data_IF_232627415857
#
_entry.id   IF_232627415857
#
_cell.length_a   1.000
_cell.length_b   1.000
_cell.length_c   1.000
_cell.angle_alpha   90.00
_cell.angle_beta   90.00
_cell.angle_gamma   90.00
#
_symmetry.space_group_name_H-M   'P 1'
#
loop_
_entity.id
_entity.type
_entity.pdbx_description
1 polymer ?
#
# COMPACT_ATOMS: atom_id res chain seq x y z
N UNK A 1 -11.74 -29.55 32.60
CA UNK A 1 -11.77 -29.41 34.12
C UNK A 1 -12.26 -29.01 35.23
N UNK A 2 -13.30 -28.98 36.00
CA UNK A 2 -14.01 -28.06 37.31
C UNK A 2 -13.28 -26.57 37.02
N UNK A 3 -13.61 -25.37 37.08
CA UNK A 3 -13.75 -24.05 37.47
C UNK A 3 -13.53 -24.17 38.70
N UNK A 4 -13.20 -22.60 39.19
CA UNK A 4 -13.61 -22.13 40.50
C UNK A 4 -14.70 -21.19 40.56
N UNK A 5 -15.68 -21.64 41.78
CA UNK A 5 -16.93 -20.61 41.55
C UNK A 5 -16.73 -19.44 42.20
N UNK A 6 -17.39 -18.91 41.98
CA UNK A 6 -17.50 -17.23 42.57
C UNK A 6 -19.02 -17.16 42.31
N UNK A 7 -19.35 -16.86 43.45
CA UNK A 7 -20.90 -16.66 43.72
C UNK A 7 -21.42 -15.00 43.14
N UNK A 8 -20.29 -14.04 42.91
CA UNK A 8 -19.75 -12.98 42.25
C UNK A 8 -19.04 -12.04 41.47
N UNK A 9 -19.26 -11.19 40.50
CA UNK A 9 -17.68 -10.55 40.33
C UNK A 9 -17.23 -9.91 41.35
N UNK A 10 -15.87 -10.20 41.50
CA UNK A 10 -14.94 -9.87 42.43
C UNK A 10 -13.63 -9.43 41.72
N UNK A 11 -12.88 -7.96 42.41
CA UNK A 11 -11.75 -7.42 42.01
C UNK A 11 -11.00 -8.35 43.31
N UNK A 12 -9.78 -8.94 42.88
CA UNK A 12 -9.63 -9.26 44.07
C UNK A 12 -8.21 -8.05 44.38
N UNK A 13 -7.91 -7.72 45.63
CA UNK A 13 -7.31 -6.52 45.87
C UNK A 13 -5.73 -6.53 45.51
N UNK A 14 -5.10 -7.70 46.08
CA UNK A 14 -3.68 -8.25 45.70
C UNK A 14 -2.94 -8.17 43.88
N UNK A 15 -3.79 -9.01 43.78
CA UNK A 15 -3.48 -9.00 42.75
C UNK A 15 -4.05 -8.64 41.67
N UNK A 16 -5.23 -7.32 41.74
CA UNK A 16 -6.08 -6.85 40.67
C UNK A 16 -6.74 -7.42 39.98
N UNK A 17 -7.02 -9.27 40.09
CA UNK A 17 -7.60 -10.23 39.17
C UNK A 17 -9.41 -9.70 39.43
N UNK A 18 -9.86 -9.35 37.84
CA UNK A 18 -11.15 -9.67 38.01
C UNK A 18 -11.54 -11.17 37.78
N UNK A 19 -12.26 -11.86 39.71
CA UNK A 19 -12.74 -12.91 39.07
C UNK A 19 -14.45 -12.68 38.79
N UNK A 20 -14.73 -13.06 37.28
CA UNK A 20 -15.98 -13.34 37.56
C UNK A 20 -17.12 -14.28 37.87
N UNK A 21 -18.58 -13.77 38.27
CA UNK A 21 -19.32 -14.59 38.68
C UNK A 21 -19.50 -15.85 37.72
N UNK A 22 -19.67 -17.13 38.49
CA UNK A 22 -19.51 -18.45 37.65
C UNK A 22 -20.50 -19.20 38.46
N UNK A 23 -21.92 -19.81 38.28
CA UNK A 23 -23.64 -20.58 38.82
C UNK A 23 -22.67 -21.83 38.36
N UNK A 24 -21.63 -22.36 37.44
CA UNK A 24 -21.78 -23.95 37.44
C UNK A 24 -20.20 -23.91 36.99
N UNK A 25 -19.32 -25.28 37.54
CA UNK A 25 -18.30 -25.42 37.27
C UNK A 25 -17.81 -25.90 35.98
N UNK A 26 -18.91 -26.53 35.39
CA UNK A 26 -18.33 -26.92 33.68
C UNK A 26 -18.63 -25.71 32.96
N UNK A 27 -19.29 -24.82 33.53
CA UNK A 27 -19.37 -23.69 32.36
C UNK A 27 -18.12 -22.69 32.28
N UNK A 28 -17.85 -22.15 31.07
CA UNK A 28 -16.77 -20.92 30.58
C UNK A 28 -17.26 -19.63 30.92
N UNK A 29 -16.81 -18.73 31.50
CA UNK A 29 -17.08 -17.37 30.91
C UNK A 29 -17.91 -16.84 29.72
N UNK A 30 -18.96 -16.40 29.71
CA UNK A 30 -19.58 -15.75 28.65
C UNK A 30 -20.10 -14.66 29.18
N UNK A 31 -20.58 -13.86 27.40
CA UNK A 31 -21.32 -12.79 27.91
C UNK A 31 -22.58 -12.95 26.92
N UNK A 32 -23.84 -12.97 28.11
CA UNK A 32 -25.21 -13.09 27.31
C UNK A 32 -25.37 -12.59 26.43
N UNK A 33 -24.76 -11.56 25.50
CA UNK A 33 -25.20 -10.55 24.29
C UNK A 33 -24.67 -11.51 23.29
N UNK A 34 -23.43 -11.19 23.20
CA UNK A 34 -22.39 -12.23 22.49
C UNK A 34 -22.93 -13.94 22.62
N UNK A 35 -23.14 -14.75 23.14
CA UNK A 35 -23.90 -16.09 23.31
C UNK A 35 -25.10 -16.29 22.64
N UNK A 36 -25.80 -15.10 22.28
CA UNK A 36 -27.39 -15.24 21.95
C UNK A 36 -27.20 -15.02 20.75
N UNK A 37 -26.24 -13.98 19.79
CA UNK A 37 -25.94 -13.57 18.67
C UNK A 37 -25.22 -14.18 17.66
N UNK A 38 -24.49 -15.16 18.64
CA UNK A 38 -23.50 -16.22 17.68
C UNK A 38 -23.38 -17.37 18.53
N UNK A 39 -24.48 -17.97 18.89
CA UNK A 39 -24.76 -18.75 18.95
C UNK A 39 -24.00 -20.47 19.68
N UNK A 40 -22.49 -19.58 19.73
CA UNK A 40 -21.57 -20.85 19.66
C UNK A 40 -20.89 -20.53 21.21
N UNK A 41 -20.37 -21.36 21.23
CA UNK A 41 -19.14 -21.79 22.62
C UNK A 41 -18.20 -20.57 22.75
N UNK A 42 -18.17 -20.18 24.13
CA UNK A 42 -17.22 -18.96 24.26
C UNK A 42 -16.27 -19.57 25.59
N UNK A 43 -14.91 -18.76 25.60
CA UNK A 43 -14.13 -18.98 27.19
C UNK A 43 -13.51 -17.23 27.43
N UNK A 44 -14.08 -16.33 27.80
CA UNK A 44 -14.02 -15.29 27.57
C UNK A 44 -12.91 -14.84 29.14
N UNK A 45 -12.22 -14.27 28.82
CA UNK A 45 -10.62 -14.10 30.04
C UNK A 45 -10.63 -12.78 29.90
N UNK A 46 -10.92 -11.91 31.15
CA UNK A 46 -9.96 -10.42 31.19
C UNK A 46 -8.80 -10.84 31.23
N UNK A 47 -7.59 -10.12 30.45
CA UNK A 47 -6.37 -10.41 30.68
C UNK A 47 -5.98 -8.96 30.65
N UNK A 48 -4.84 -8.59 31.70
CA UNK A 48 -4.55 -7.72 32.65
C UNK A 48 -3.44 -7.90 31.99
N UNK A 49 -2.18 -6.65 32.34
CA UNK A 49 -0.48 -6.38 32.19
C UNK A 49 -0.68 -7.40 33.51
N UNK A 50 1.06 -7.96 33.06
CA UNK A 50 1.68 -8.79 34.11
C UNK A 50 2.03 -10.26 33.18
N UNK A 51 1.98 -11.75 33.98
CA UNK A 51 2.43 -12.59 33.56
C UNK A 51 0.81 -13.56 32.41
N UNK A 52 -0.36 -13.29 32.80
CA UNK A 52 -1.48 -13.40 32.06
C UNK A 52 -1.26 -13.18 30.59
N UNK A 53 -0.68 -11.62 30.47
CA UNK A 53 -0.49 -10.82 29.30
C UNK A 53 0.43 -11.52 28.93
N UNK A 54 1.91 -11.90 28.99
CA UNK A 54 3.18 -12.06 28.21
C UNK A 54 2.82 -13.87 28.04
N UNK A 55 1.86 -14.67 28.78
CA UNK A 55 0.90 -15.86 28.06
C UNK A 55 0.51 -15.68 27.20
N UNK A 56 -0.77 -14.83 26.83
CA UNK A 56 -1.62 -14.11 25.74
C UNK A 56 -0.62 -14.09 24.44
N UNK A 57 0.58 -13.24 25.03
CA UNK A 57 1.15 -12.80 23.95
C UNK A 57 2.21 -13.83 22.95
N UNK A 58 2.37 -15.07 24.04
CA UNK A 58 3.20 -15.79 23.63
C UNK A 58 2.64 -16.94 23.06
N UNK A 59 1.20 -16.73 23.53
CA UNK A 59 -0.03 -18.31 22.80
C UNK A 59 -0.39 -17.99 21.55
N UNK A 60 -0.57 -16.63 21.26
CA UNK A 60 -0.93 -14.92 20.16
C UNK A 60 0.16 -15.58 19.08
N UNK A 61 1.09 -15.06 19.40
CA UNK A 61 2.72 -15.46 18.65
C UNK A 61 2.79 -17.02 18.02
N UNK A 62 3.11 -17.62 19.36
CA UNK A 62 3.04 -19.51 18.71
C UNK A 62 1.49 -19.48 17.50
N UNK A 63 0.87 -19.17 17.88
CA UNK A 63 -0.19 -19.45 16.38
C UNK A 63 -0.20 -18.71 15.15
N UNK A 64 0.21 -17.52 15.38
CA UNK A 64 0.55 -16.41 14.63
C UNK A 64 1.80 -17.43 13.33
N UNK A 65 2.98 -17.46 14.47
CA UNK A 65 4.22 -18.01 13.49
C UNK A 65 4.46 -19.87 13.98
N UNK A 66 2.80 -20.16 13.42
CA UNK A 66 2.79 -21.56 13.55
C UNK A 66 2.90 -21.40 12.00
N UNK A 67 3.81 -22.58 11.41
CA UNK A 67 4.16 -22.35 9.90
C UNK A 67 2.63 -23.19 9.04
N UNK A 68 2.10 -22.71 8.03
CA UNK A 68 0.81 -23.48 7.62
C UNK A 68 1.12 -24.38 6.77
N UNK A 69 2.32 -24.64 6.58
CA UNK A 69 2.75 -25.25 5.13
C UNK A 69 3.15 -26.91 5.92
N UNK A 70 2.06 -27.95 5.37
CA UNK A 70 2.51 -29.38 6.00
C UNK A 70 4.18 -29.57 5.45
N UNK A 71 4.90 -30.25 5.98
CA UNK A 71 6.20 -30.93 5.41
C UNK A 71 6.37 -31.66 3.77
N UNK A 72 4.67 -32.24 3.75
CA UNK A 72 5.16 -33.14 2.51
C UNK A 72 4.58 -31.87 1.41
N UNK A 73 3.84 -30.55 1.57
CA UNK A 73 3.67 -29.60 0.57
C UNK A 73 4.63 -29.16 0.38
N UNK A 74 5.84 -28.69 1.19
CA UNK A 74 7.45 -27.99 1.48
C UNK A 74 8.00 -29.11 0.60
N UNK A 75 8.51 -29.96 0.57
CA UNK A 75 8.86 -30.92 -0.05
C UNK A 75 8.57 -31.15 -1.58
N UNK A 76 7.08 -31.38 -1.99
CA UNK A 76 6.72 -31.02 -3.14
C UNK A 76 6.73 -30.10 -3.82
N UNK A 77 6.80 -28.84 -3.29
CA UNK A 77 7.25 -27.78 -4.30
C UNK A 77 8.36 -27.63 -4.58
N UNK A 78 9.37 -27.91 -3.39
CA UNK A 78 10.79 -27.78 -3.43
C UNK A 78 11.59 -29.17 -4.64
N UNK A 79 10.40 -29.97 -4.76
CA UNK A 79 10.70 -30.94 -5.76
C UNK A 79 10.37 -30.60 -7.24
N UNK A 80 9.42 -29.87 -7.24
CA UNK A 80 9.15 -29.17 -8.59
C UNK A 80 10.17 -28.17 -8.75
N UNK A 81 10.51 -27.72 -8.20
CA UNK A 81 11.46 -26.50 -7.89
C UNK A 81 13.04 -27.00 -8.27
N UNK A 82 13.19 -28.36 -8.08
CA UNK A 82 14.70 -28.59 -8.57
C UNK A 82 14.48 -29.65 -10.06
N UNK A 83 13.19 -29.42 -10.30
CA UNK A 83 12.94 -30.32 -11.74
C UNK A 83 13.50 -30.30 -12.65
N UNK A 84 13.64 -30.62 -13.58
CA UNK A 84 14.75 -30.76 -14.86
C UNK A 84 14.46 -29.29 -15.78
N UNK A 85 15.37 -27.99 -15.03
CA UNK A 85 15.39 -27.30 -16.15
C UNK A 85 16.88 -27.00 -15.85
N UNK A 86 17.75 -27.78 -16.34
CA UNK A 86 19.29 -28.21 -16.88
C UNK A 86 19.40 -27.90 -17.81
N UNK A 87 19.04 -26.31 -18.58
CA UNK A 87 19.77 -25.84 -19.24
C UNK A 87 21.28 -25.54 -19.07
N UNK A 88 21.96 -26.50 -19.06
CA UNK A 88 23.30 -26.07 -18.94
C UNK A 88 23.81 -25.24 -19.55
N UNK A 89 24.27 -24.51 -19.08
CA UNK A 89 25.22 -22.94 -19.87
C UNK A 89 26.48 -23.97 -18.77
N UNK A 90 27.50 -24.91 -20.14
CA UNK A 90 28.52 -25.55 -19.47
C UNK A 90 29.68 -24.19 -18.56
N UNK A 91 29.51 -23.17 -18.78
CA UNK A 91 30.18 -22.08 -18.36
C UNK A 91 29.74 -21.32 -17.10
N UNK A 92 28.78 -21.93 -16.53
CA UNK A 92 28.54 -21.27 -14.86
C UNK A 92 29.35 -21.98 -13.41
N UNK A 93 29.76 -21.48 -13.03
CA UNK A 93 30.85 -22.06 -11.90
C UNK A 93 29.60 -22.63 -10.61
N UNK A 94 30.07 -23.82 -9.92
CA UNK A 94 29.35 -24.76 -9.43
C UNK A 94 28.44 -24.15 -8.35
N UNK A 95 29.11 -22.99 -7.81
CA UNK A 95 29.04 -22.39 -6.44
C UNK A 95 27.76 -21.48 -6.82
N UNK A 96 27.73 -21.00 -8.06
CA UNK A 96 26.75 -19.79 -8.61
C UNK A 96 25.40 -20.31 -8.97
N UNK A 97 25.18 -21.84 -9.75
CA UNK A 97 24.58 -23.11 -9.86
C UNK A 97 24.04 -23.63 -8.65
N UNK A 98 24.57 -23.43 -7.35
CA UNK A 98 23.87 -24.03 -6.24
C UNK A 98 23.40 -22.49 -5.53
N UNK A 99 23.80 -21.47 -5.31
CA UNK A 99 22.63 -19.91 -5.30
C UNK A 99 21.83 -20.07 -6.18
N UNK A 100 21.51 -20.29 -7.23
CA UNK A 100 20.52 -19.71 -8.17
C UNK A 100 19.44 -21.42 -7.67
N UNK A 101 19.85 -22.46 -7.59
CA UNK A 101 18.62 -23.66 -6.75
C UNK A 101 18.23 -23.30 -5.74
N UNK A 102 19.22 -22.60 -5.11
CA UNK A 102 18.33 -22.14 -3.45
C UNK A 102 17.40 -21.30 -3.54
N UNK A 103 17.94 -19.88 -4.50
CA UNK A 103 16.96 -19.31 -4.49
C UNK A 103 16.26 -19.47 -5.06
N UNK A 104 16.08 -20.48 -6.15
CA UNK A 104 14.29 -21.14 -6.82
C UNK A 104 13.60 -21.45 -5.80
N UNK A 105 14.45 -22.89 -5.23
CA UNK A 105 13.28 -23.53 -4.17
C UNK A 105 12.89 -22.24 -2.82
N UNK A 106 13.83 -21.36 -2.33
CA UNK A 106 12.80 -20.15 -1.24
C UNK A 106 11.61 -19.80 -2.20
N UNK A 107 12.13 -18.93 -3.40
CA UNK A 107 10.74 -18.42 -4.16
C UNK A 107 10.40 -19.03 -4.46
N UNK A 108 10.02 -20.19 -4.91
CA UNK A 108 9.26 -21.11 -5.23
C UNK A 108 8.17 -21.73 -3.64
N UNK A 109 8.94 -21.56 -2.59
CA UNK A 109 7.91 -21.74 -1.08
C UNK A 109 7.47 -20.07 -0.40
N UNK A 110 8.26 -19.60 -1.14
CA UNK A 110 7.79 -17.68 -0.70
C UNK A 110 6.24 -17.55 -1.40
N UNK A 111 6.19 -18.00 -2.63
CA UNK A 111 5.83 -17.55 -3.50
C UNK A 111 4.22 -18.30 -3.44
N UNK A 112 3.93 -19.18 -2.71
CA UNK A 112 2.91 -20.42 -2.64
C UNK A 112 2.61 -20.28 -1.11
N UNK A 113 1.44 -19.35 -0.80
CA UNK A 113 0.75 -19.42 0.44
C UNK A 113 -0.19 -20.12 0.49
N UNK A 114 -0.38 -20.92 1.75
CA UNK A 114 -2.11 -21.43 1.61
C UNK A 114 -2.89 -20.66 2.64
N UNK A 115 -4.30 -20.38 1.78
CA UNK A 115 -5.38 -18.94 2.62
C UNK A 115 -6.19 -20.52 3.33
N UNK A 116 -6.54 -19.57 4.18
CA UNK A 116 -7.68 -20.35 5.20
C UNK A 116 -8.67 -20.06 4.02
N UNK A 117 -9.87 -21.36 4.33
CA UNK A 117 -11.26 -21.68 3.25
C UNK A 117 -11.74 -20.42 3.65
N UNK A 118 -12.12 -19.90 4.96
CA UNK A 118 -12.65 -18.88 5.14
C UNK A 118 -12.28 -17.46 4.46
N UNK A 119 -10.80 -17.08 4.53
CA UNK A 119 -10.43 -16.23 3.56
C UNK A 119 -10.79 -16.80 2.02
N UNK A 120 -11.03 -17.32 1.68
CA UNK A 120 -11.30 -17.75 0.26
C UNK A 120 -12.70 -17.48 -0.13
N UNK A 121 -13.19 -18.11 0.70
CA UNK A 121 -14.90 -17.81 1.01
C UNK A 121 -15.26 -16.29 0.69
N UNK A 122 -14.74 -15.55 1.80
CA UNK A 122 -15.08 -14.09 1.96
C UNK A 122 -14.79 -13.07 0.61
N UNK A 123 -13.10 -13.89 -0.23
CA UNK A 123 -13.13 -12.97 -1.36
C UNK A 123 -14.40 -13.75 -2.59
N UNK A 124 -14.22 -15.34 -2.89
CA UNK A 124 -15.40 -15.49 -3.72
C UNK A 124 -16.54 -15.03 -3.25
N UNK A 125 -17.02 -14.18 -2.37
CA UNK A 125 -18.63 -13.75 -2.25
C UNK A 125 -18.24 -12.51 -2.00
N UNK A 126 -17.14 -11.60 -2.61
CA UNK A 126 -16.72 -10.09 -2.29
C UNK A 126 -17.16 -9.23 -1.27
N UNK A 127 -16.59 -9.72 0.11
CA UNK A 127 -16.86 -9.20 1.19
C UNK A 127 -15.87 -8.15 1.90
N UNK A 128 -14.64 -8.51 0.77
CA UNK A 128 -13.54 -7.70 1.25
C UNK A 128 -12.48 -8.48 2.32
N UNK A 129 -11.38 -8.06 2.37
CA UNK A 129 -10.51 -8.85 3.18
C UNK A 129 -10.09 -7.55 4.37
N UNK A 130 -10.51 -5.94 4.79
CA UNK A 130 -10.26 -5.12 5.43
C UNK A 130 -11.63 -4.52 5.44
N UNK A 131 -11.74 -3.46 6.74
CA UNK A 131 -12.14 -2.38 7.16
C UNK A 131 -12.12 -1.16 6.83
N UNK A 132 -12.35 -0.34 6.44
CA UNK A 132 -11.67 1.47 6.40
C UNK A 132 -12.50 2.18 6.54
N UNK A 133 -12.02 3.16 7.51
CA UNK A 133 -12.82 4.52 7.70
C UNK A 133 -12.83 5.45 6.99
N UNK A 134 -11.64 5.35 6.35
CA UNK A 134 -11.63 6.45 4.87
C UNK A 134 -10.68 5.29 3.57
N UNK A 135 -11.06 6.35 2.62
CA UNK A 135 -10.36 6.00 1.26
C UNK A 135 -8.58 6.74 1.10
N UNK A 136 -8.12 5.52 0.97
CA UNK A 136 -6.39 5.86 0.84
C UNK A 136 -6.21 5.66 -0.43
N UNK A 137 -5.12 6.92 -0.95
CA UNK A 137 -4.72 7.28 -2.09
C UNK A 137 -3.21 7.35 -2.36
N UNK A 138 -2.12 6.62 -3.12
CA UNK A 138 -0.63 6.20 -2.79
C UNK A 138 0.20 7.37 -3.20
N UNK A 139 1.25 7.63 -2.63
CA UNK A 139 1.91 8.87 -3.32
C UNK A 139 3.47 8.71 -3.47
N UNK A 140 3.54 7.73 -4.46
CA UNK A 140 4.91 7.63 -4.54
C UNK A 140 6.31 8.29 -4.83
N UNK A 141 6.96 8.90 -3.36
CA UNK A 141 7.74 9.60 -3.01
C UNK A 141 9.03 10.01 -3.64
N UNK A 142 9.51 8.62 -3.66
CA UNK A 142 10.41 8.07 -3.98
C UNK A 142 10.97 8.51 -5.65
N UNK A 143 9.98 8.32 -6.21
CA UNK A 143 9.64 8.95 -7.52
C UNK A 143 10.19 10.23 -7.82
N UNK A 144 9.06 10.83 -7.05
CA UNK A 144 9.34 12.40 -7.24
C UNK A 144 10.43 12.88 -6.83
N UNK A 145 11.11 12.37 -5.36
CA UNK A 145 12.50 13.11 -4.83
C UNK A 145 13.73 12.59 -6.21
N UNK A 146 13.80 11.28 -6.43
CA UNK A 146 14.49 11.17 -7.56
C UNK A 146 14.97 11.81 -8.94
N UNK A 147 13.42 11.90 -9.07
CA UNK A 147 13.63 12.76 -10.15
C UNK A 147 14.03 14.58 -9.93
N UNK A 148 13.80 14.96 -9.03
CA UNK A 148 14.34 15.79 -7.73
C UNK A 148 15.69 16.23 -7.95
N UNK A 149 16.54 14.91 -7.38
CA UNK A 149 17.85 15.00 -7.39
C UNK A 149 18.70 14.79 -8.40
N UNK A 150 17.95 14.37 -9.66
CA UNK A 150 18.24 14.34 -11.05
C UNK A 150 17.98 15.59 -11.76
N UNK A 151 17.11 16.28 -11.42
CA UNK A 151 17.08 17.70 -11.54
C UNK A 151 18.18 18.78 -11.12
N UNK A 152 18.35 18.10 -9.60
CA UNK A 152 19.53 19.09 -8.99
C UNK A 152 20.98 19.02 -9.61
N UNK A 153 21.27 17.73 -9.72
CA UNK A 153 22.63 17.78 -10.18
C UNK A 153 22.52 18.04 -11.14
N UNK A 154 21.39 17.98 -12.40
CA UNK A 154 21.95 18.51 -13.93
C UNK A 154 21.89 20.42 -13.31
N UNK A 155 20.94 20.64 -12.83
CA UNK A 155 21.21 22.05 -12.62
C UNK A 155 23.12 22.31 -11.99
N UNK A 156 23.37 21.95 -10.65
CA UNK A 156 25.06 21.18 -10.39
C UNK A 156 25.94 21.51 -11.65
N UNK A 157 26.12 20.62 -12.73
CA UNK A 157 26.81 20.77 -13.33
C UNK A 157 26.64 21.71 -14.74
N UNK A 158 25.31 22.34 -14.96
CA UNK A 158 25.12 23.49 -15.88
C UNK A 158 26.31 24.67 -15.25
N UNK A 159 25.65 25.12 -14.09
CA UNK A 159 26.61 26.12 -12.75
C UNK A 159 27.85 25.55 -13.03
N UNK A 160 28.33 24.56 -12.48
CA UNK A 160 30.09 24.38 -12.88
C UNK A 160 30.64 24.18 -13.80
N UNK A 161 30.08 24.10 -15.08
CA UNK A 161 30.14 23.99 -16.48
C UNK A 161 30.29 25.86 -17.00
N UNK A 162 29.30 26.84 -16.48
CA UNK A 162 29.32 27.76 -16.94
C UNK A 162 30.51 28.86 -15.99
N UNK A 163 30.88 28.04 -14.63
CA UNK A 163 31.77 28.76 -14.11
C UNK A 163 33.86 28.45 -14.08
N UNK A 164 33.85 27.51 -15.22
CA UNK A 164 34.70 27.26 -15.54
C UNK A 164 36.06 27.80 -16.99
N UNK A 165 35.77 29.10 -16.65
CA UNK A 165 37.26 30.15 -17.19
C UNK A 165 38.63 30.63 -16.55
N UNK A 166 38.69 30.19 -15.45
CA UNK A 166 40.55 29.97 -15.00
C UNK A 166 41.06 28.69 -14.41
N UNK A 167 41.85 28.49 -14.60
CA UNK A 167 42.67 26.67 -14.40
C UNK A 167 42.98 26.65 -12.86
N UNK A 168 43.12 25.68 -12.46
CA UNK A 168 44.53 25.03 -12.51
C UNK A 168 43.97 23.26 -11.94
N UNK A 169 44.71 22.18 -12.83
CA UNK A 169 45.04 20.47 -12.59
C UNK A 169 45.19 21.17 -11.08
N UNK A 170 44.85 20.03 -10.17
CA UNK A 170 45.65 19.31 -9.02
C UNK A 170 44.77 17.96 -9.02
N UNK A 171 45.43 16.90 -9.89
CA UNK A 171 45.38 15.81 -9.42
C UNK A 171 45.71 15.18 -8.27
N UNK A 172 44.27 14.08 -7.90
CA UNK A 172 44.35 13.51 -6.50
C UNK A 172 43.64 12.40 -7.20
N UNK A 173 44.31 10.88 -6.92
CA UNK A 173 43.55 9.94 -7.05
C UNK A 173 42.38 9.57 -6.25
N UNK A 174 40.93 9.72 -7.49
CA UNK A 174 39.58 9.02 -6.57
C UNK A 174 39.86 7.19 -5.94
N UNK A 175 39.41 7.12 -5.03
CA UNK A 175 39.65 5.34 -5.09
C UNK A 175 38.14 5.23 -5.61
N UNK A 176 38.35 3.97 -6.74
CA UNK A 176 37.39 3.39 -7.32
C UNK A 176 36.76 2.30 -6.65
N UNK A 177 35.63 2.99 -6.16
CA UNK A 177 34.83 2.26 -5.35
C UNK A 177 33.39 1.33 -6.91
N UNK A 178 34.28 0.24 -7.10
CA UNK A 178 33.26 -0.68 -8.24
C UNK A 178 31.75 -0.88 -8.00
N UNK A 179 31.04 0.54 -7.27
CA UNK A 179 29.35 0.32 -7.55
C UNK A 179 28.81 -0.44 -8.72
N UNK A 180 28.30 -1.48 -8.32
CA UNK A 180 27.58 -2.35 -9.20
C UNK A 180 26.48 -1.42 -10.13
N UNK A 181 26.91 -1.01 -11.35
CA UNK A 181 26.36 -0.19 -12.51
C UNK A 181 25.51 -1.12 -13.03
N UNK A 182 25.36 -2.22 -13.02
CA UNK A 182 24.12 -3.08 -13.79
C UNK A 182 22.88 -2.99 -13.50
N UNK A 183 22.62 -2.17 -11.99
CA UNK A 183 21.19 -2.54 -11.60
C UNK A 183 20.59 -0.84 -11.60
N UNK A 184 21.36 0.04 -12.05
CA UNK A 184 21.15 1.50 -11.99
C UNK A 184 20.27 1.62 -13.15
N UNK A 185 20.33 0.94 -14.65
CA UNK A 185 19.62 1.51 -15.68
C UNK A 185 17.60 1.47 -15.15
N UNK A 186 17.43 0.38 -14.40
CA UNK A 186 16.08 0.32 -14.29
C UNK A 186 15.46 1.58 -13.29
N UNK A 187 16.61 2.03 -12.62
CA UNK A 187 16.03 2.59 -11.21
C UNK A 187 16.04 3.74 -11.81
N UNK A 188 16.58 4.41 -12.75
CA UNK A 188 16.34 5.84 -13.55
C UNK A 188 15.13 6.01 -14.75
N UNK A 189 14.41 5.50 -14.58
CA UNK A 189 12.95 5.08 -15.47
C UNK A 189 11.92 5.97 -14.80
N UNK A 190 11.46 6.54 -15.29
CA UNK A 190 10.24 7.69 -14.62
C UNK A 190 9.25 6.54 -14.46
N UNK A 191 8.88 6.38 -12.95
CA UNK A 191 7.82 5.30 -13.08
C UNK A 191 6.10 6.07 -13.37
N UNK A 192 5.69 5.05 -14.12
CA UNK A 192 4.05 5.26 -14.75
C UNK A 192 3.43 3.97 -13.92
N UNK A 193 2.13 4.95 -13.31
CA UNK A 193 1.00 3.83 -13.66
C UNK A 193 0.32 3.51 -14.08
N UNK A 194 -0.30 2.06 -14.85
CA UNK A 194 -0.65 1.90 -15.87
C UNK A 194 -2.56 2.12 -15.53
N UNK A 195 -3.21 2.69 -15.80
CA UNK A 195 -4.71 2.63 -15.79
C UNK A 195 -5.47 2.09 -17.05
N UNK A 196 -6.27 1.26 -16.54
CA UNK A 196 -7.55 0.89 -17.81
C UNK A 196 -8.28 2.28 -17.99
N UNK A 197 -8.51 2.67 -19.51
CA UNK A 197 -9.19 3.43 -19.68
C UNK A 197 -10.41 3.55 -19.53
N UNK A 198 -11.51 3.96 -19.30
CA UNK A 198 -13.30 3.89 -19.31
C UNK A 198 -13.69 3.18 -20.25
N UNK A 199 -13.31 4.07 -21.49
CA UNK A 199 -13.89 3.80 -22.78
C UNK A 199 -13.20 2.86 -23.76
N UNK A 200 -12.44 2.13 -23.49
CA UNK A 200 -12.00 1.07 -24.43
C UNK A 200 -10.46 0.40 -23.19
N UNK A 201 -9.99 -0.85 -24.45
CA UNK A 201 -9.30 -1.62 -24.03
C UNK A 201 -7.59 -1.05 -24.36
N UNK A 202 -7.53 0.27 -23.43
CA UNK A 202 -6.51 1.70 -23.89
C UNK A 202 -5.97 1.53 -22.54
N UNK A 203 -4.31 1.32 -22.88
CA UNK A 203 -3.59 1.54 -21.15
C UNK A 203 -3.31 2.86 -21.34
N UNK A 204 -3.16 3.27 -20.17
CA UNK A 204 -2.76 4.97 -20.00
C UNK A 204 -1.79 5.02 -18.54
N UNK A 205 -0.61 5.52 -19.54
CA UNK A 205 0.58 6.06 -18.47
C UNK A 205 -0.23 6.91 -17.87
N UNK A 206 0.25 6.89 -16.35
CA UNK A 206 -0.21 8.02 -15.42
C UNK A 206 1.08 8.48 -14.47
N UNK A 207 0.93 9.45 -13.87
CA UNK A 207 2.43 10.19 -13.07
C UNK A 207 1.83 11.44 -12.59
N UNK A 208 2.03 10.69 -11.17
CA UNK A 208 1.21 11.73 -10.25
C UNK A 208 2.22 13.35 -10.23
N UNK A 209 3.75 13.13 -10.52
CA UNK A 209 4.71 13.68 -10.77
C UNK A 209 4.11 15.34 -11.58
N UNK A 210 3.44 14.94 -12.57
CA UNK A 210 3.37 15.04 -13.94
C UNK A 210 1.79 15.91 -13.85
N UNK A 211 1.04 15.30 -13.03
CA UNK A 211 -0.61 15.87 -13.25
C UNK A 211 -0.09 16.83 -11.76
N UNK A 212 0.76 16.96 -10.82
CA UNK A 212 0.87 18.16 -10.12
C UNK A 212 1.70 19.10 -10.53
N UNK A 213 2.35 18.89 -11.40
CA UNK A 213 3.32 19.84 -12.07
C UNK A 213 2.77 20.85 -12.85
N UNK A 214 2.00 20.39 -13.40
CA UNK A 214 0.94 21.03 -14.66
C UNK A 214 -0.33 21.40 -14.32
N UNK A 215 -0.34 21.16 -13.17
CA UNK A 215 -1.78 21.55 -12.56
C UNK A 215 -2.38 22.72 -12.70
N UNK A 216 -3.62 22.94 -12.47
CA UNK A 216 -4.43 24.37 -12.61
C UNK A 216 -3.44 25.57 -11.65
N UNK A 217 -3.73 26.76 -12.61
CA UNK A 217 -3.10 28.27 -11.41
C UNK A 217 -3.82 27.94 -10.62
N UNK A 218 -5.18 27.92 -10.67
CA UNK A 218 -6.08 28.26 -9.40
C UNK A 218 -5.56 26.88 -7.91
N UNK A 219 -5.15 26.17 -8.42
CA UNK A 219 -4.35 24.86 -7.42
C UNK A 219 -2.86 25.38 -6.89
N UNK A 220 -2.51 26.53 -7.59
CA UNK A 220 -0.83 26.71 -6.99
C UNK A 220 -0.97 26.87 -5.54
N UNK A 221 -1.73 27.47 -4.78
CA UNK A 221 -0.98 27.58 -3.19
C UNK A 221 -1.53 25.69 -2.43
N UNK A 222 -2.35 24.90 -3.38
CA UNK A 222 -2.69 23.49 -2.98
C UNK A 222 -1.06 23.08 -2.78
N UNK A 223 -0.86 22.31 -1.61
CA UNK A 223 0.53 21.12 -1.58
C UNK A 223 0.29 19.46 -2.36
N UNK A 224 1.43 18.83 -2.45
CA UNK A 224 0.99 17.56 -3.30
C UNK A 224 0.14 16.80 -2.44
N UNK A 225 0.04 16.86 -1.04
CA UNK A 225 -0.56 16.16 -0.07
C UNK A 225 -2.03 16.28 0.00
N UNK A 226 -2.23 17.71 0.19
CA UNK A 226 -3.63 18.18 -0.20
C UNK A 226 -4.44 17.72 -1.81
N UNK A 227 -3.08 18.27 -2.27
CA UNK A 227 -3.63 17.89 -4.20
C UNK A 227 -4.26 16.06 -4.25
N UNK A 228 -3.88 15.29 -3.90
CA UNK A 228 -4.25 14.02 -3.82
C UNK A 228 -4.87 13.28 -2.73
N UNK A 229 -5.24 14.53 -1.67
CA UNK A 229 -6.47 14.24 -0.59
C UNK A 229 -7.80 14.49 -1.51
N UNK A 230 -7.36 15.97 -1.74
CA UNK A 230 -8.67 16.58 -1.84
C UNK A 230 -9.23 16.48 -3.90
N UNK A 231 -8.07 16.00 -4.61
CA UNK A 231 -8.38 16.04 -6.13
C UNK A 231 -7.97 14.43 -6.93
N UNK A 232 -8.42 14.04 -7.92
CA UNK A 232 -8.19 13.02 -8.53
C UNK A 232 -8.50 13.46 -10.34
N UNK A 233 -7.24 12.79 -10.88
CA UNK A 233 -7.42 12.80 -12.28
C UNK A 233 -8.54 12.47 -12.60
N UNK A 234 -9.87 12.91 -13.54
CA UNK A 234 -11.07 11.86 -14.41
C UNK A 234 -10.52 12.85 -15.75
N UNK A 235 -10.99 11.45 -16.56
CA UNK A 235 -11.59 11.66 -18.26
C UNK A 235 -12.87 12.88 -18.16
N UNK A 236 -12.63 13.64 -19.27
CA UNK A 236 -13.76 14.83 -19.35
C UNK A 236 -14.69 13.51 -20.06
N UNK A 237 -16.20 13.68 -19.41
CA UNK A 237 -17.63 13.40 -19.89
C UNK A 237 -17.93 14.37 -20.88
N UNK A 238 -18.86 13.85 -22.27
CA UNK A 238 -18.86 15.19 -23.38
C UNK A 238 -19.94 16.61 -22.70
N UNK A 239 -20.70 16.12 -21.69
CA UNK A 239 -21.19 17.12 -20.61
C UNK A 239 -19.70 17.86 -19.92
N UNK A 240 -18.66 17.69 -19.86
CA UNK A 240 -17.86 18.69 -18.81
C UNK A 240 -17.12 19.37 -19.96
N UNK A 241 -16.71 18.77 -21.12
CA UNK A 241 -16.25 19.22 -22.31
C UNK A 241 -17.13 20.41 -22.44
N UNK A 242 -18.28 20.03 -22.43
CA UNK A 242 -19.56 22.02 -23.05
C UNK A 242 -19.18 22.45 -21.99
N UNK A 243 -19.22 22.08 -20.41
CA UNK A 243 -18.75 23.56 -19.10
C UNK A 243 -17.49 23.84 -18.92
N UNK A 244 -16.47 23.17 -19.56
CA UNK A 244 -15.22 23.94 -19.80
C UNK A 244 -14.60 24.98 -21.08
N UNK A 245 -15.86 24.57 -21.94
CA UNK A 245 -15.91 25.65 -22.90
C UNK A 245 -16.57 27.20 -23.02
N UNK A 246 -17.53 26.48 -21.98
CA UNK A 246 -18.17 28.21 -21.95
C UNK A 246 -18.84 27.99 -20.66
N UNK A 247 -17.81 28.91 -19.33
CA UNK A 247 -18.42 28.41 -18.56
C UNK A 247 -19.31 30.10 -17.74
N UNK A 248 -20.54 29.43 -17.67
CA UNK A 248 -21.23 29.93 -16.96
C UNK A 248 -21.15 31.23 -16.08
N UNK A 249 -20.81 32.42 -16.79
CA UNK A 249 -20.96 33.31 -16.12
C UNK A 249 -21.67 33.67 -14.99
N UNK A 250 -22.89 33.30 -14.46
CA UNK A 250 -24.10 33.27 -13.65
C UNK A 250 -23.96 33.02 -12.21
N UNK A 251 -22.97 34.05 -11.55
CA UNK A 251 -23.06 33.47 -9.85
C UNK A 251 -24.25 34.20 -8.90
N UNK A 252 -25.13 34.29 -9.62
CA UNK A 252 -26.58 34.97 -9.24
C UNK A 252 -27.85 34.26 -9.32
N UNK A 253 -28.43 33.18 -9.71
CA UNK A 253 -28.93 32.31 -9.60
C UNK A 253 -29.09 30.90 -8.70
N UNK A 254 -28.66 30.89 -7.73
CA UNK A 254 -29.09 29.83 -6.61
C UNK A 254 -31.02 29.81 -6.40
N UNK A 255 -30.96 29.24 -7.56
CA UNK A 255 -32.29 28.06 -7.66
C UNK A 255 -32.10 27.10 -7.30
N UNK A 256 -32.08 26.17 -6.13
CA UNK A 256 -31.35 25.03 -5.73
C UNK A 256 -32.20 23.81 -6.53
N UNK A 257 -31.39 23.57 -7.85
CA UNK A 257 -32.47 22.39 -8.42
C UNK A 257 -32.33 20.85 -7.93
N UNK A 258 -33.13 20.18 -7.64
CA UNK A 258 -32.45 18.89 -6.51
C UNK A 258 -31.90 18.57 -7.52
N UNK A 259 -30.24 17.78 -6.87
CA UNK A 259 -29.42 17.21 -7.42
C UNK A 259 -28.37 17.28 -6.97
N UNK A 260 -27.37 16.73 -7.32
CA UNK A 260 -26.11 15.95 -6.55
C UNK A 260 -25.11 17.51 -6.96
N UNK A 261 -24.73 17.94 -6.20
CA UNK A 261 -23.93 18.98 -5.90
C UNK A 261 -22.75 18.98 -7.17
N UNK A 262 -22.56 20.04 -8.25
CA UNK A 262 -21.93 20.06 -8.90
C UNK A 262 -20.12 19.92 -8.53
N UNK A 263 -19.31 19.08 -9.33
CA UNK A 263 -18.00 18.71 -8.69
C UNK A 263 -17.37 19.82 -9.28
N UNK A 264 -16.72 20.79 -8.54
CA UNK A 264 -15.43 21.26 -8.64
C UNK A 264 -14.50 20.64 -9.88
N UNK A 265 -14.45 21.37 -10.94
CA UNK A 265 -13.72 20.51 -11.84
C UNK A 265 -12.10 21.67 -12.57
N UNK A 266 -11.11 21.18 -12.60
CA UNK A 266 -10.10 22.10 -12.90
C UNK A 266 -9.35 21.64 -14.27
N UNK A 267 -9.40 22.47 -15.13
CA UNK A 267 -7.94 22.04 -16.30
C UNK A 267 -6.58 21.91 -16.14
N UNK A 268 -6.10 20.80 -16.57
CA UNK A 268 -4.54 20.89 -16.65
C UNK A 268 -3.97 22.13 -17.35
N UNK A 269 -2.44 22.52 -17.15
CA UNK A 269 -1.85 23.35 -18.42
C UNK A 269 -1.91 22.65 -19.14
N UNK A 270 -1.19 23.60 -21.03
CA UNK A 270 -0.68 22.97 -21.69
C UNK A 270 0.22 22.71 -21.87
N UNK A 271 1.22 22.30 -21.40
CA UNK A 271 2.14 21.18 -21.32
C UNK A 271 1.96 20.04 -20.84
N UNK A 272 1.16 19.80 -20.30
CA UNK A 272 0.52 18.68 -19.50
C UNK A 272 0.10 17.52 -20.82
N UNK A 273 0.89 16.47 -21.26
CA UNK A 273 0.31 15.54 -22.37
C UNK A 273 -0.83 14.96 -21.97
N UNK A 274 -1.66 15.27 -21.52
CA UNK A 274 -3.09 14.91 -21.34
C UNK A 274 -4.36 16.51 -20.99
N UNK A 275 -3.73 17.19 -21.36
CA UNK A 275 -4.55 18.40 -21.03
C UNK A 275 -6.07 18.49 -21.66
N UNK A 276 -5.68 18.12 -22.83
CA UNK A 276 -7.10 17.93 -23.97
C UNK A 276 -8.26 16.83 -23.40
N UNK A 277 -7.60 15.72 -22.49
CA UNK A 277 -8.62 14.66 -22.53
C UNK A 277 -9.05 14.39 -20.94
N UNK A 278 -8.00 14.84 -20.16
CA UNK A 278 -8.51 14.46 -18.93
C UNK A 278 -8.60 16.36 -17.70
N UNK A 279 -9.52 16.01 -17.17
CA UNK A 279 -9.14 17.20 -15.81
C UNK A 279 -8.65 16.70 -14.52
N UNK A 280 -8.97 17.62 -13.16
CA UNK A 280 -8.74 17.99 -11.90
C UNK A 280 -10.01 17.78 -11.57
N UNK A 281 -10.84 16.75 -10.94
CA UNK A 281 -11.61 16.78 -10.39
C UNK A 281 -11.60 16.41 -8.44
N UNK A 282 -12.59 17.42 -7.90
CA UNK A 282 -12.68 17.61 -6.40
C UNK A 282 -12.94 16.11 -6.03
N UNK A 283 -12.64 15.19 -4.81
CA UNK A 283 -13.20 14.03 -4.13
C UNK A 283 -14.37 14.81 -3.70
N UNK A 284 -15.45 13.65 -3.52
CA UNK A 284 -16.66 13.89 -2.71
C UNK A 284 -16.08 13.86 -1.36
N UNK A 285 -15.46 12.92 -0.97
CA UNK A 285 -15.04 12.84 0.37
C UNK A 285 -13.86 12.56 0.79
N UNK A 286 -12.70 13.74 1.23
CA UNK A 286 -11.22 13.64 1.49
C UNK A 286 -10.65 11.87 1.34
N UNK A 287 -9.59 11.74 0.97
CA UNK A 287 -8.84 10.32 0.85
C UNK A 287 -8.14 10.68 1.76
N UNK A 288 -6.79 9.61 2.40
CA UNK A 288 -5.90 9.75 3.06
C UNK A 288 -4.96 9.28 2.49
N UNK A 289 -3.93 10.32 2.29
CA UNK A 289 -2.23 10.07 1.07
C UNK A 289 -1.45 8.78 1.92
N UNK A 290 -1.24 8.08 1.39
CA UNK A 290 -0.12 7.37 1.87
C UNK A 290 1.04 7.18 1.38
N UNK A 291 2.01 7.99 1.70
CA UNK A 291 3.24 8.01 1.25
C UNK A 291 4.07 6.58 1.07
N UNK A 292 4.55 5.99 -0.21
CA UNK A 292 4.70 4.93 -0.62
C UNK A 292 6.31 5.37 -0.82
N UNK A 293 7.34 4.67 -0.11
CA UNK A 293 8.98 4.67 -0.05
C UNK A 293 9.56 4.15 0.78
N UNK A 294 10.52 3.65 1.02
CA UNK A 294 11.44 3.05 2.06
C UNK A 294 11.21 3.60 3.25
#
# INVERSE_FOLDING_TARGET
>A
MPREMFPMTIIDPESGEIRMRRSHPMINNFNQCIICVCRCNMDIKFIWSGTDAKALVYYCTDYITKTNLSFHDTFSLVQKAVGPNDNINITENSIDKARKLVLRCYNSLASQQELSGVQVSTYLMDYGDHYTSHGFANIFLIAIERYLQNKLDQNKAALSASSTSTQVANTNPIDIVEDEEEDNIAAMAEHFSIEQSTDEQKLVLVNLRIDYQFRSPALESVCLYEFVSHFHRRSFTDKDRHSVDHPSTNTDDVRAVPGRPHQEIYTFMTEHPQASTHGIIKHLKPVVPVLVGP
#
